data_IF_569834269378
#
_entry.id   IF_569834269378
#
_cell.length_a   1.000
_cell.length_b   1.000
_cell.length_c   1.000
_cell.angle_alpha   90.00
_cell.angle_beta   90.00
_cell.angle_gamma   90.00
#
_symmetry.space_group_name_H-M   'P 1'
#
loop_
_entity.id
_entity.type
_entity.pdbx_description
1 polymer ?
#
# COMPACT_ATOMS: atom_id res chain seq x y z
N UNK A 1 -28.78 -23.16 14.33
CA UNK A 1 -27.94 -21.55 15.18
C UNK A 1 -28.58 -20.92 13.48
N UNK A 2 -28.99 -19.76 14.02
CA UNK A 2 -29.18 -18.38 13.29
C UNK A 2 -27.60 -17.48 13.18
N UNK A 3 -28.00 -16.88 11.97
CA UNK A 3 -26.57 -16.16 11.74
C UNK A 3 -26.68 -14.75 12.55
N UNK A 4 -25.77 -14.30 13.33
CA UNK A 4 -25.68 -13.00 14.30
C UNK A 4 -26.36 -11.74 13.08
N UNK A 5 -27.06 -11.00 13.71
CA UNK A 5 -27.49 -9.52 12.82
C UNK A 5 -26.24 -8.72 12.30
N UNK A 6 -26.59 -7.70 11.52
CA UNK A 6 -25.35 -7.21 11.43
C UNK A 6 -24.58 -6.20 12.54
N UNK A 7 -25.69 -5.92 13.56
CA UNK A 7 -25.13 -5.08 14.49
C UNK A 7 -24.04 -5.62 15.34
N UNK A 8 -24.61 -6.93 15.37
CA UNK A 8 -23.82 -8.11 16.54
C UNK A 8 -22.20 -8.19 16.30
N UNK A 9 -22.29 -8.17 14.54
CA UNK A 9 -21.05 -8.84 13.64
C UNK A 9 -20.69 -7.25 14.01
N UNK A 10 -20.92 -6.38 13.79
CA UNK A 10 -20.43 -5.20 13.93
C UNK A 10 -19.67 -4.62 15.54
N UNK A 11 -20.61 -4.49 16.15
CA UNK A 11 -20.05 -4.64 17.94
C UNK A 11 -18.99 -5.41 18.04
N UNK A 12 -19.13 -6.60 17.96
CA UNK A 12 -17.80 -7.59 17.52
C UNK A 12 -16.75 -7.00 17.25
N UNK A 13 -16.70 -6.90 16.03
CA UNK A 13 -15.51 -6.28 15.20
C UNK A 13 -14.62 -5.03 15.91
N UNK A 14 -15.60 -4.24 16.59
CA UNK A 14 -14.98 -3.16 16.90
C UNK A 14 -14.57 -3.32 18.58
N UNK A 15 -15.47 -4.37 19.33
CA UNK A 15 -14.62 -4.71 20.55
C UNK A 15 -13.60 -5.15 20.31
N UNK A 16 -13.16 -6.26 19.50
CA UNK A 16 -11.95 -7.04 18.67
C UNK A 16 -10.89 -6.16 18.50
N UNK A 17 -11.22 -4.98 17.90
CA UNK A 17 -9.98 -3.85 17.42
C UNK A 17 -10.13 -2.77 17.94
N UNK A 18 -10.77 -2.29 18.96
CA UNK A 18 -10.88 -0.91 19.78
C UNK A 18 -9.33 -0.53 20.15
N UNK A 19 -8.51 -0.95 20.13
CA UNK A 19 -6.52 -0.30 20.26
C UNK A 19 -6.33 -0.69 18.67
N UNK A 20 -5.28 0.20 18.68
CA UNK A 20 -3.87 0.48 17.66
C UNK A 20 -3.46 -1.05 17.91
N UNK A 21 -3.07 -1.90 18.76
CA UNK A 21 -2.13 -3.02 19.34
C UNK A 21 -2.96 -4.43 18.58
N UNK A 22 -4.64 -4.39 18.71
CA UNK A 22 -5.34 -4.61 18.31
C UNK A 22 -5.39 -5.09 16.61
N UNK A 23 -5.18 -3.82 16.24
CA UNK A 23 -5.26 -3.91 14.89
C UNK A 23 -3.53 -3.92 13.90
N UNK A 24 -2.70 -4.10 14.68
CA UNK A 24 -1.42 -4.28 14.50
C UNK A 24 -0.94 -5.85 14.24
N UNK A 25 -1.92 -6.38 15.26
CA UNK A 25 -1.94 -7.83 15.26
C UNK A 25 -3.17 -8.53 13.95
N UNK A 26 -3.96 -7.94 13.70
CA UNK A 26 -5.42 -8.08 12.68
C UNK A 26 -4.31 -7.87 11.33
N UNK A 27 -3.72 -6.84 11.14
CA UNK A 27 -2.63 -6.56 9.73
C UNK A 27 -1.37 -7.70 9.64
N UNK A 28 -0.35 -7.97 10.86
CA UNK A 28 0.29 -9.49 10.72
C UNK A 28 -0.57 -10.75 10.59
N UNK A 29 -1.95 -11.03 10.91
CA UNK A 29 -2.57 -11.97 10.78
C UNK A 29 -3.02 -12.19 9.06
N UNK A 30 -3.77 -11.36 8.47
CA UNK A 30 -3.64 -10.45 7.32
C UNK A 30 -2.71 -11.05 6.59
N UNK A 31 -1.63 -10.75 7.12
CA UNK A 31 -0.27 -10.70 5.97
C UNK A 31 0.34 -12.18 6.11
N UNK A 32 0.07 -12.85 7.16
CA UNK A 32 0.65 -14.88 6.97
C UNK A 32 -0.37 -15.17 6.44
N UNK A 33 -2.35 -15.13 6.65
CA UNK A 33 -2.99 -15.68 5.48
C UNK A 33 -2.56 -15.63 4.23
N UNK A 34 -2.02 -14.10 3.40
CA UNK A 34 -1.83 -13.74 2.55
C UNK A 34 -1.00 -14.86 1.77
N UNK A 35 0.11 -14.94 2.70
CA UNK A 35 1.59 -15.72 2.16
C UNK A 35 1.11 -16.90 2.04
N UNK A 36 0.32 -17.75 3.03
CA UNK A 36 -0.07 -18.92 3.35
C UNK A 36 -0.79 -19.34 2.06
N UNK A 37 -1.66 -18.56 1.36
CA UNK A 37 -2.12 -18.77 0.19
C UNK A 37 -1.36 -18.55 -1.10
N UNK A 38 -0.84 -18.18 -1.01
CA UNK A 38 0.54 -18.15 -1.94
C UNK A 38 0.53 -19.23 -2.77
N UNK A 39 0.87 -19.66 -4.60
CA UNK A 39 1.47 -20.65 -5.14
C UNK A 39 2.84 -21.01 -4.84
N UNK A 40 2.91 -22.43 -4.35
CA UNK A 40 4.13 -23.17 -3.62
C UNK A 40 5.62 -21.97 -4.30
N UNK A 41 5.45 -22.07 -5.63
CA UNK A 41 6.54 -21.29 -6.27
C UNK A 41 6.81 -20.46 -7.24
N UNK A 42 5.44 -19.40 -6.38
CA UNK A 42 5.39 -17.97 -7.07
C UNK A 42 6.87 -16.89 -6.26
N UNK A 43 7.58 -17.22 -5.88
CA UNK A 43 8.55 -16.60 -4.81
C UNK A 43 9.94 -17.22 -5.06
N UNK A 44 10.30 -18.75 -5.55
CA UNK A 44 11.21 -19.53 -6.21
C UNK A 44 12.18 -18.75 -7.36
N UNK A 45 11.23 -17.64 -8.09
CA UNK A 45 12.01 -17.49 -8.97
C UNK A 45 11.95 -15.54 -8.89
N UNK A 46 12.77 -14.74 -9.41
CA UNK A 46 12.82 -13.11 -9.26
C UNK A 46 11.50 -13.06 -10.23
N UNK A 47 10.43 -12.46 -9.97
CA UNK A 47 9.59 -11.49 -10.37
C UNK A 47 9.22 -10.02 -10.61
N UNK A 48 8.54 -9.53 -11.53
CA UNK A 48 8.13 -8.13 -11.70
C UNK A 48 7.02 -7.93 -10.19
N UNK A 49 7.30 -7.08 -9.50
CA UNK A 49 6.36 -6.43 -8.21
C UNK A 49 5.94 -5.33 -8.43
N UNK A 50 4.76 -5.13 -7.53
CA UNK A 50 4.40 -2.95 -7.56
C UNK A 50 3.87 -3.37 -6.10
N UNK A 51 3.90 -2.07 -5.57
CA UNK A 51 3.15 -1.34 -4.39
C UNK A 51 2.10 -0.50 -5.26
N UNK A 52 1.55 -0.46 -4.54
CA UNK A 52 -0.02 0.28 -4.66
C UNK A 52 -0.64 0.73 -3.39
N UNK A 53 -1.84 2.30 -3.76
CA UNK A 53 -2.23 2.63 -2.50
C UNK A 53 -3.53 2.68 -2.53
N UNK A 54 -4.75 2.04 -2.03
CA UNK A 54 -5.86 2.02 -1.80
C UNK A 54 -6.57 2.86 -0.57
N UNK A 55 -7.30 4.24 -1.56
CA UNK A 55 -8.05 4.67 -1.11
C UNK A 55 -9.74 4.26 -0.51
N UNK A 56 -10.21 3.75 0.54
CA UNK A 56 -11.66 3.22 1.17
C UNK A 56 -12.29 4.60 1.52
N UNK A 57 -13.36 4.76 1.18
CA UNK A 57 -14.04 6.29 1.41
C UNK A 57 -14.38 5.89 2.78
N UNK A 58 -14.67 6.76 3.74
CA UNK A 58 -15.29 6.76 5.03
C UNK A 58 -16.00 7.73 5.45
N UNK A 59 -17.21 7.17 5.36
CA UNK A 59 -18.79 8.27 5.65
C UNK A 59 -18.92 8.39 7.28
N UNK A 60 -18.39 8.48 8.02
CA UNK A 60 -18.35 8.10 9.75
C UNK A 60 -18.10 9.41 9.92
N UNK A 61 -18.52 10.06 11.27
CA UNK A 61 -18.11 10.98 12.03
C UNK A 61 -16.72 10.65 12.62
N UNK A 62 -15.69 11.39 12.26
CA UNK A 62 -14.60 11.40 12.42
C UNK A 62 -13.64 12.11 13.63
N UNK A 63 -12.98 12.42 14.68
CA UNK A 63 -12.14 13.18 15.22
C UNK A 63 -10.69 13.70 14.04
N UNK A 64 -10.27 14.60 14.80
CA UNK A 64 -9.63 15.53 13.89
C UNK A 64 -7.90 14.76 13.97
N UNK A 65 -7.98 14.36 15.02
CA UNK A 65 -6.68 13.38 15.91
C UNK A 65 -6.72 11.79 15.08
N UNK A 66 -8.06 11.86 14.19
CA UNK A 66 -8.01 10.06 13.94
C UNK A 66 -6.49 9.89 13.08
N UNK A 67 -5.70 8.88 13.64
CA UNK A 67 -4.47 8.41 12.56
C UNK A 67 -5.07 7.60 11.52
N UNK A 68 -6.35 7.17 11.62
CA UNK A 68 -6.54 6.07 10.48
C UNK A 68 -7.30 6.82 9.44
N UNK A 69 -8.16 7.67 9.59
CA UNK A 69 -8.43 8.44 8.50
C UNK A 69 -7.56 9.57 7.87
N UNK A 70 -7.44 9.40 6.43
CA UNK A 70 -6.42 10.43 5.90
C UNK A 70 -7.72 11.15 4.73
N UNK A 71 -7.43 12.85 4.95
CA UNK A 71 -7.99 13.93 3.69
C UNK A 71 -7.30 13.48 1.99
N UNK A 72 -8.41 13.22 1.36
CA UNK A 72 -8.34 13.16 -0.59
C UNK A 72 -9.00 13.63 -0.80
N UNK A 73 -8.80 14.12 -2.14
CA UNK A 73 -9.91 14.51 -3.31
C UNK A 73 -10.89 14.08 -2.68
N UNK A 74 -11.65 14.94 -2.99
CA UNK A 74 -13.23 14.35 -2.83
C UNK A 74 -13.65 13.43 -3.95
N UNK A 75 -14.18 12.10 -3.66
CA UNK A 75 -14.62 10.84 -4.54
C UNK A 75 -15.53 10.06 -3.61
N UNK A 76 -16.30 9.70 -4.23
CA UNK A 76 -17.75 8.94 -4.06
C UNK A 76 -18.26 9.38 -2.68
N UNK A 77 -18.50 10.94 -2.65
CA UNK A 77 -19.32 11.84 -1.70
C UNK A 77 -18.32 12.02 -0.33
N UNK A 78 -17.58 11.71 -0.30
CA UNK A 78 -16.59 12.02 0.99
C UNK A 78 -14.92 12.54 0.55
N UNK A 79 -14.38 13.25 1.47
CA UNK A 79 -13.30 13.71 1.54
C UNK A 79 -12.07 12.69 2.45
N UNK A 80 -12.91 12.07 3.06
CA UNK A 80 -12.00 11.01 4.13
C UNK A 80 -12.17 9.66 4.19
N UNK A 81 -11.19 8.68 3.98
CA UNK A 81 -10.34 7.44 3.59
C UNK A 81 -9.50 7.37 4.42
N UNK A 82 -9.75 5.56 4.50
CA UNK A 82 -8.90 4.92 5.01
C UNK A 82 -7.93 4.30 3.89
N UNK A 83 -6.33 4.47 4.00
CA UNK A 83 -5.23 4.47 2.63
C UNK A 83 -4.99 2.83 3.44
N UNK A 84 -4.40 1.92 2.40
CA UNK A 84 -3.73 0.77 2.31
C UNK A 84 -2.90 0.71 1.14
N UNK A 85 -1.51 0.64 1.94
CA UNK A 85 -0.48 -0.02 0.76
C UNK A 85 -0.48 -1.47 1.21
N UNK A 86 -0.34 -1.94 -0.41
CA UNK A 86 -0.48 -3.21 -0.70
C UNK A 86 0.98 -3.44 -1.39
N UNK A 87 1.73 -4.66 -1.53
CA UNK A 87 2.29 -5.25 -2.35
C UNK A 87 2.28 -6.45 -2.84
N UNK A 88 1.74 -6.56 -4.24
CA UNK A 88 2.17 -7.63 -5.19
C UNK A 88 3.02 -8.15 -5.75
N UNK A 89 2.96 -9.41 -6.02
CA UNK A 89 3.82 -9.94 -7.21
C UNK A 89 3.04 -10.19 -8.37
N UNK A 90 3.37 -10.19 -9.88
CA UNK A 90 2.66 -10.12 -10.99
C UNK A 90 3.07 -11.10 -11.79
N UNK A 91 2.36 -12.06 -11.97
CA UNK A 91 2.32 -13.19 -12.96
C UNK A 91 1.18 -13.67 -13.72
N UNK A 92 1.76 -14.12 -14.91
CA UNK A 92 0.78 -14.60 -15.99
C UNK A 92 -0.34 -13.58 -15.90
N UNK A 93 -0.71 -12.31 -15.87
CA UNK A 93 -1.59 -11.26 -16.08
C UNK A 93 -2.34 -11.50 -14.24
N UNK A 94 -1.95 -11.92 -13.24
CA UNK A 94 -2.32 -12.10 -11.91
C UNK A 94 -1.93 -11.79 -10.93
N UNK A 95 -2.63 -10.92 -10.31
CA UNK A 95 -2.04 -10.10 -8.88
C UNK A 95 -1.96 -10.81 -7.48
N UNK A 96 -0.66 -11.55 -6.97
CA UNK A 96 -0.18 -11.78 -5.52
C UNK A 96 -0.12 -10.89 -4.64
N UNK A 97 -1.04 -10.65 -3.99
CA UNK A 97 -0.95 -9.90 -2.71
C UNK A 97 0.15 -10.60 -1.91
N UNK A 98 1.12 -9.81 -1.37
CA UNK A 98 1.89 -10.49 -0.45
C UNK A 98 2.22 -9.95 0.81
N UNK A 99 1.35 -8.87 0.62
CA UNK A 99 1.69 -7.70 1.95
C UNK A 99 0.60 -6.55 2.03
N UNK A 100 -0.16 -6.18 3.12
CA UNK A 100 -0.86 -5.29 3.09
C UNK A 100 -0.47 -4.08 4.37
N UNK A 101 -0.41 -3.23 4.33
CA UNK A 101 -0.49 -2.35 5.42
C UNK A 101 -1.32 -0.99 5.19
N UNK A 102 -1.86 -0.75 6.81
CA UNK A 102 -2.45 0.37 7.27
C UNK A 102 -1.81 1.64 6.84
N UNK A 103 -2.31 3.02 6.16
CA UNK A 103 -1.42 4.07 6.16
C UNK A 103 -1.83 5.05 7.03
N UNK A 104 -1.34 5.24 8.43
CA UNK A 104 -1.38 6.08 9.01
C UNK A 104 -1.32 7.42 8.50
N UNK A 105 -2.33 8.21 9.41
CA UNK A 105 -2.15 9.97 9.03
C UNK A 105 -0.53 10.44 9.13
N UNK A 106 0.11 10.55 9.98
CA UNK A 106 1.67 10.45 10.72
C UNK A 106 2.12 9.93 9.13
N UNK A 107 2.11 8.79 8.68
CA UNK A 107 3.07 8.23 7.59
C UNK A 107 3.41 9.49 6.40
N UNK A 108 4.77 9.01 6.08
CA UNK A 108 4.92 9.28 4.52
C UNK A 108 4.72 8.10 4.01
N UNK A 109 4.75 8.39 2.64
CA UNK A 109 5.06 7.69 1.47
C UNK A 109 6.11 6.82 1.56
N UNK A 110 7.69 7.37 1.82
CA UNK A 110 8.20 6.64 2.17
C UNK A 110 8.67 5.19 3.08
N UNK A 111 8.02 5.86 4.46
CA UNK A 111 7.38 4.80 5.53
C UNK A 111 6.65 3.55 5.04
N UNK A 112 5.40 3.96 4.27
CA UNK A 112 4.65 2.75 3.50
C UNK A 112 5.87 1.96 2.60
N UNK A 113 6.45 2.68 2.30
CA UNK A 113 7.13 1.67 1.03
C UNK A 113 8.28 1.22 1.71
N UNK A 114 8.86 1.42 2.67
CA UNK A 114 10.10 0.98 3.61
C UNK A 114 9.11 -0.34 4.22
N UNK A 115 8.22 -0.26 5.38
CA UNK A 115 7.28 -1.60 5.25
C UNK A 115 6.77 -2.43 4.46
N UNK A 116 6.47 -2.12 3.32
CA UNK A 116 6.31 -3.26 2.15
C UNK A 116 7.07 -3.55 1.59
N UNK A 117 8.75 -3.18 1.35
CA UNK A 117 9.16 -3.44 0.81
C UNK A 117 10.28 -4.95 1.94
N UNK A 118 10.40 -4.43 3.53
CA UNK A 118 10.65 -4.75 4.31
C UNK A 118 9.82 -6.39 4.59
N UNK A 119 9.00 -6.11 4.51
CA UNK A 119 7.78 -6.96 4.87
C UNK A 119 8.00 -7.98 3.32
N UNK A 120 8.36 -7.59 2.21
CA UNK A 120 8.77 -8.62 1.07
C UNK A 120 9.68 -9.35 1.30
N UNK A 121 10.89 -8.48 1.65
CA UNK A 121 12.06 -9.50 1.60
C UNK A 121 12.18 -10.35 2.91
N UNK A 122 11.15 -10.46 3.75
CA UNK A 122 11.02 -11.39 5.11
C UNK A 122 10.15 -12.89 4.83
N UNK A 123 9.48 -12.08 3.18
CA UNK A 123 8.80 -13.24 3.03
C UNK A 123 9.46 -14.22 1.70
N UNK A 124 10.58 -13.95 1.42
CA UNK A 124 11.50 -14.34 0.78
C UNK A 124 11.65 -13.09 -0.82
N UNK A 125 10.46 -12.77 -0.74
CA UNK A 125 10.87 -11.77 -2.59
C UNK A 125 12.07 -10.66 -2.67
N UNK A 126 12.42 -11.66 -3.89
CA UNK A 126 13.54 -11.02 -4.92
C UNK A 126 12.65 -10.16 -6.08
N UNK A 127 12.18 -9.21 -6.06
CA UNK A 127 11.87 -8.43 -6.99
C UNK A 127 13.20 -8.01 -8.27
N UNK A 128 13.10 -8.69 -9.49
CA UNK A 128 13.05 -8.36 -10.76
C UNK A 128 13.06 -7.09 -10.68
N UNK A 129 11.88 -6.73 -10.52
CA UNK A 129 11.84 -4.92 -10.65
C UNK A 129 10.62 -4.45 -9.90
N UNK A 130 10.05 -3.55 -9.48
CA UNK A 130 9.59 -2.76 -8.23
C UNK A 130 8.93 -1.92 -9.38
N UNK A 131 7.86 -1.86 -9.06
CA UNK A 131 6.86 -0.70 -9.77
C UNK A 131 5.92 0.17 -8.82
N UNK A 132 5.83 1.28 -9.17
CA UNK A 132 4.93 2.12 -8.07
C UNK A 132 4.57 3.49 -9.08
N UNK A 133 3.32 4.07 -8.46
CA UNK A 133 2.62 4.85 -9.46
C UNK A 133 2.97 5.92 -9.14
N UNK A 134 2.70 7.45 -9.68
CA UNK A 134 2.65 8.50 -9.16
C UNK A 134 3.08 9.09 -8.06
N UNK A 135 1.84 8.57 -6.94
CA UNK A 135 1.87 8.94 -6.17
C UNK A 135 3.36 8.82 -4.88
N UNK A 136 3.84 8.00 -4.75
CA UNK A 136 5.28 7.63 -4.85
C UNK A 136 6.25 8.84 -5.54
N UNK A 137 5.90 9.61 -6.54
CA UNK A 137 6.87 10.43 -7.00
C UNK A 137 7.31 11.42 -5.99
N UNK A 138 8.20 11.23 -4.93
CA UNK A 138 9.20 12.29 -4.12
C UNK A 138 10.39 11.37 -3.98
N UNK A 139 11.50 12.68 -3.66
CA UNK A 139 13.03 11.99 -3.27
C UNK A 139 13.12 10.95 -2.21
N UNK A 140 12.24 10.98 -1.14
CA UNK A 140 12.71 9.81 -0.37
C UNK A 140 12.46 8.91 -0.83
N UNK A 141 11.33 8.65 -0.86
CA UNK A 141 11.28 7.09 -2.08
C UNK A 141 12.04 6.98 -2.76
N UNK A 142 12.33 7.93 -4.18
CA UNK A 142 13.61 7.56 -4.78
C UNK A 142 15.13 7.43 -3.96
N UNK A 143 15.60 7.98 -3.12
CA UNK A 143 16.52 7.55 -2.28
C UNK A 143 16.48 6.21 -1.37
N UNK A 144 15.45 6.28 -0.84
CA UNK A 144 15.26 4.76 -0.18
C UNK A 144 15.53 3.46 -1.52
N UNK A 145 14.37 3.22 -2.61
CA UNK A 145 15.15 2.66 -3.40
C UNK A 145 16.28 2.11 -4.07
N UNK A 146 16.73 3.63 -4.10
CA UNK A 146 18.53 3.83 -4.73
C UNK A 146 19.51 2.81 -3.64
N UNK A 147 19.25 2.45 -2.54
CA UNK A 147 19.26 1.69 -1.55
C UNK A 147 18.97 0.04 -1.92
N UNK A 148 18.27 -0.03 -2.81
CA UNK A 148 17.86 -1.95 -2.60
C UNK A 148 18.36 -2.11 -3.67
N UNK A 149 18.99 -3.73 -3.50
CA UNK A 149 19.19 -4.66 -4.44
C UNK A 149 18.79 -4.84 -5.69
N UNK A 150 17.39 -4.31 -6.35
CA UNK A 150 16.80 -4.56 -7.44
C UNK A 150 16.27 -3.06 -7.70
N UNK A 151 15.95 -3.02 -9.16
CA UNK A 151 15.50 -1.64 -10.07
C UNK A 151 14.01 -1.27 -9.61
N UNK A 152 13.78 -0.39 -9.35
CA UNK A 152 12.55 0.37 -9.45
C UNK A 152 11.75 1.29 -10.53
N UNK A 153 11.15 1.35 -11.24
CA UNK A 153 10.00 2.67 -12.02
C UNK A 153 9.17 2.88 -10.97
N UNK A 154 9.29 4.25 -11.36
CA UNK A 154 7.96 5.07 -10.40
C UNK A 154 7.64 6.21 -11.70
N UNK A 155 5.98 6.19 -11.59
CA UNK A 155 5.64 6.85 -12.93
C UNK A 155 5.92 8.40 -12.39
N UNK A 156 6.86 9.25 -13.28
CA UNK A 156 6.45 10.55 -12.87
C UNK A 156 5.63 11.80 -13.06
N UNK A 157 5.55 12.52 -12.04
CA UNK A 157 4.40 13.89 -12.23
C UNK A 157 5.22 14.69 -13.00
N UNK A 158 4.44 14.94 -14.11
CA UNK A 158 4.71 16.18 -15.01
C UNK A 158 4.49 17.25 -14.14
N UNK A 159 5.55 18.31 -14.35
CA UNK A 159 5.64 19.92 -13.13
C UNK A 159 6.07 20.47 -14.11
N UNK A 160 5.78 21.77 -14.15
CA UNK A 160 6.40 22.86 -14.81
C UNK A 160 5.32 22.86 -16.16
N UNK A 161 5.43 24.18 -16.85
CA UNK A 161 5.07 24.47 -18.26
C UNK A 161 6.20 24.36 -19.20
N UNK A 162 7.32 24.85 -19.15
CA UNK A 162 8.58 24.74 -19.86
C UNK A 162 9.60 23.61 -19.16
N UNK A 163 10.20 23.67 -18.24
CA UNK A 163 10.83 23.32 -17.13
C UNK A 163 10.18 22.16 -16.23
N UNK A 164 11.51 21.63 -15.20
CA UNK A 164 10.79 20.63 -14.17
C UNK A 164 11.14 19.57 -15.43
N UNK A 165 10.05 18.59 -14.25
CA UNK A 165 10.41 16.95 -14.86
C UNK A 165 9.72 17.79 -16.29
N UNK A 166 8.96 18.05 -17.43
CA UNK A 166 8.27 18.41 -18.32
C UNK A 166 9.89 18.47 -19.82
N UNK A 167 10.52 19.17 -19.02
CA UNK A 167 12.23 19.37 -19.92
C UNK A 167 12.60 18.04 -19.90
N UNK A 168 12.41 16.65 -19.25
CA UNK A 168 12.89 15.99 -19.40
C UNK A 168 12.12 14.78 -20.29
N UNK A 169 10.77 15.51 -20.95
CA UNK A 169 9.78 14.62 -22.04
C UNK A 169 10.45 15.11 -23.37
N UNK A 170 11.43 16.47 -23.63
CA UNK A 170 11.83 16.84 -24.67
C UNK A 170 12.74 15.95 -25.14
N UNK A 171 13.11 15.09 -25.07
CA UNK A 171 14.01 14.09 -25.53
C UNK A 171 14.36 14.47 -27.03
N UNK A 172 15.57 14.15 -27.40
CA UNK A 172 16.30 14.48 -28.84
C UNK A 172 15.30 12.70 -29.83
N UNK A 173 14.58 13.76 -30.93
CA UNK A 173 14.15 13.16 -31.64
C UNK A 173 15.22 12.34 -32.86
#
# INVERSE_FOLDING_TARGET
EEAPSPNTVRNIVYEMLGDDEALARLEERVNELLVARLPKNLLKRSRPAAIDVTEIPYHGEHEEEDEFIRRSRAKHGTTHFHWYGTLYVLKEHKRYTLAITLVRRSDTMVDVTKRLVERGKTVGLKPRRLYLDRGFDNNGVVAYLKTQPFPSIIALTIRGKEGGTRALLNGRR
#
